data_IF_086976573762
#
_entry.id   IF_086976573762
#
_cell.length_a   1.000
_cell.length_b   1.000
_cell.length_c   1.000
_cell.angle_alpha   90.00
_cell.angle_beta   90.00
_cell.angle_gamma   90.00
#
_symmetry.space_group_name_H-M   'P 1'
#
loop_
_entity.id
_entity.type
_entity.pdbx_description
1 polymer ?
#
# COMPACT_ATOMS: atom_id res chain seq x y z
N UNK A 1 -9.37 -3.42 -16.76
CA UNK A 1 -10.59 -2.55 -16.22
C UNK A 1 -11.56 -3.17 -17.89
N UNK A 2 -12.47 -3.11 -18.09
CA UNK A 2 -13.69 -3.85 -19.28
C UNK A 2 -13.44 -2.58 -19.72
N UNK A 3 -13.50 -2.51 -21.39
CA UNK A 3 -14.50 -1.33 -21.67
C UNK A 3 -15.66 -1.32 -21.94
N UNK A 4 -16.26 -0.74 -22.56
CA UNK A 4 -17.57 -0.50 -22.38
C UNK A 4 -18.17 -1.62 -23.49
N UNK A 5 -17.52 -1.83 -24.69
CA UNK A 5 -18.14 -2.75 -25.32
C UNK A 5 -16.99 -4.30 -25.35
N UNK A 6 -16.78 -4.66 -24.23
CA UNK A 6 -16.15 -5.78 -23.94
C UNK A 6 -17.50 -6.58 -23.61
N UNK A 7 -17.67 -7.86 -24.34
CA UNK A 7 -18.32 -8.81 -24.19
C UNK A 7 -17.86 -9.59 -22.41
N UNK A 8 -19.07 -9.50 -21.89
CA UNK A 8 -19.70 -9.78 -20.28
C UNK A 8 -18.67 -11.29 -20.21
N UNK A 9 -18.39 -12.10 -21.22
CA UNK A 9 -17.89 -13.41 -20.80
C UNK A 9 -15.99 -13.39 -21.11
N UNK A 10 -15.84 -12.67 -21.36
CA UNK A 10 -14.36 -12.43 -21.59
C UNK A 10 -13.78 -11.61 -20.37
N UNK A 11 -14.68 -10.91 -19.20
CA UNK A 11 -13.91 -11.03 -17.84
C UNK A 11 -13.75 -12.14 -16.98
N UNK A 12 -14.84 -13.01 -16.60
CA UNK A 12 -14.46 -14.39 -16.07
C UNK A 12 -13.74 -15.15 -16.88
N UNK A 13 -13.45 -15.08 -17.89
CA UNK A 13 -12.38 -15.72 -19.15
C UNK A 13 -11.01 -15.28 -18.58
N UNK A 14 -10.86 -14.52 -18.84
CA UNK A 14 -9.49 -14.00 -18.73
C UNK A 14 -8.72 -13.74 -17.31
N UNK A 15 -10.16 -13.67 -16.44
CA UNK A 15 -9.59 -14.19 -14.35
C UNK A 15 -9.32 -15.63 -14.38
N UNK A 16 -9.85 -16.39 -14.98
CA UNK A 16 -9.75 -17.72 -15.08
C UNK A 16 -8.15 -18.06 -15.55
N UNK A 17 -7.77 -17.89 -16.76
CA UNK A 17 -7.05 -18.01 -17.30
C UNK A 17 -5.85 -16.78 -16.12
N UNK A 18 -5.58 -15.72 -15.78
CA UNK A 18 -4.33 -15.23 -15.07
C UNK A 18 -4.46 -16.29 -13.67
N UNK A 19 -5.60 -16.55 -13.23
CA UNK A 19 -5.23 -17.58 -12.46
C UNK A 19 -4.50 -18.78 -12.16
N UNK A 20 -4.67 -19.32 -13.72
CA UNK A 20 -4.05 -20.68 -14.16
C UNK A 20 -2.83 -20.56 -13.93
N UNK A 21 -2.39 -19.30 -14.36
CA UNK A 21 -0.70 -19.06 -14.57
C UNK A 21 -0.64 -18.40 -13.04
N UNK A 22 -0.97 -18.91 -12.44
CA UNK A 22 -0.46 -18.20 -10.83
C UNK A 22 -0.59 -16.73 -10.32
N UNK A 23 -1.48 -15.86 -10.94
CA UNK A 23 -1.74 -14.33 -10.90
C UNK A 23 -2.84 -14.35 -10.08
N UNK A 24 -3.56 -12.97 -9.12
CA UNK A 24 -4.30 -12.82 -8.56
C UNK A 24 -5.10 -11.54 -9.27
N UNK A 25 -5.94 -11.79 -10.10
CA UNK A 25 -6.32 -10.38 -11.19
C UNK A 25 -7.49 -10.31 -10.14
N UNK A 26 -7.26 -8.93 -10.01
CA UNK A 26 -8.65 -7.53 -9.84
C UNK A 26 -9.29 -7.45 -11.03
N UNK A 27 -10.44 -7.08 -10.47
CA UNK A 27 -11.46 -6.46 -11.18
C UNK A 27 -11.61 -4.81 -11.03
N UNK A 28 -11.13 -4.09 -12.36
CA UNK A 28 -11.79 -2.75 -11.89
C UNK A 28 -12.42 -2.31 -12.52
N UNK A 29 -13.47 -1.89 -12.00
CA UNK A 29 -14.96 -1.68 -12.87
C UNK A 29 -15.27 -0.71 -13.75
N UNK A 30 -14.46 0.79 -13.56
CA UNK A 30 -14.69 1.89 -14.20
C UNK A 30 -13.32 2.05 -14.13
N UNK A 31 -12.62 2.81 -15.45
CA UNK A 31 -11.48 3.56 -15.28
C UNK A 31 -11.57 4.47 -14.03
N UNK A 32 -10.29 5.09 -13.30
CA UNK A 32 -10.04 5.89 -12.98
C UNK A 32 -8.07 5.97 -12.69
N UNK A 33 -7.86 7.73 -12.59
CA UNK A 33 -6.17 8.09 -12.40
C UNK A 33 -5.74 7.13 -11.24
N UNK A 34 -4.76 6.95 -11.61
CA UNK A 34 -3.88 5.83 -10.76
C UNK A 34 -4.15 4.21 -10.41
N UNK A 35 -5.01 3.90 -11.06
CA UNK A 35 -5.87 2.62 -10.81
C UNK A 35 -5.94 2.42 -8.59
N UNK A 36 -6.25 1.11 -8.66
CA UNK A 36 -6.39 1.01 -7.43
C UNK A 36 -4.79 1.20 -6.99
N UNK A 37 -4.08 0.64 -7.16
CA UNK A 37 -2.78 0.02 -6.52
C UNK A 37 -2.36 1.58 -6.43
N UNK A 38 -2.19 2.50 -7.51
CA UNK A 38 -1.62 3.71 -7.10
C UNK A 38 -2.07 4.50 -6.35
N UNK A 39 -3.42 5.07 -6.44
CA UNK A 39 -4.11 5.22 -5.29
C UNK A 39 -4.23 5.41 -4.20
N UNK A 40 -4.18 4.20 -3.62
CA UNK A 40 -3.85 3.51 -2.18
C UNK A 40 -2.41 4.02 -1.35
N UNK A 41 -1.64 3.39 -2.41
CA UNK A 41 0.43 4.07 -2.28
C UNK A 41 0.27 5.52 -2.11
N UNK A 42 -0.48 5.96 -3.43
CA UNK A 42 -0.12 7.65 -3.21
C UNK A 42 -0.45 8.43 -2.39
N UNK A 43 -1.99 7.64 -1.28
CA UNK A 43 -2.27 8.22 -0.11
C UNK A 43 -1.67 8.00 1.04
N UNK A 44 -0.71 6.44 0.95
CA UNK A 44 0.50 6.79 2.24
C UNK A 44 1.22 7.57 2.01
N UNK A 45 1.96 7.80 0.87
CA UNK A 45 3.07 8.65 0.62
C UNK A 45 2.62 10.18 1.12
N UNK A 46 1.47 10.20 0.54
CA UNK A 46 1.24 11.85 0.43
C UNK A 46 1.26 12.26 2.13
N UNK A 47 1.03 11.26 2.94
CA UNK A 47 0.77 11.50 4.35
C UNK A 47 2.30 11.00 5.08
N UNK A 48 3.02 10.18 4.25
CA UNK A 48 4.25 9.87 5.34
C UNK A 48 5.35 11.22 4.89
N UNK A 49 5.24 11.98 3.64
CA UNK A 49 5.61 13.04 3.31
C UNK A 49 5.24 14.18 4.38
N UNK A 50 3.53 14.91 4.20
CA UNK A 50 3.28 15.84 5.22
C UNK A 50 3.86 15.51 6.86
N UNK A 51 4.37 14.20 7.50
CA UNK A 51 4.34 13.86 8.73
C UNK A 51 5.79 14.23 8.66
N UNK A 52 6.82 13.89 7.83
CA UNK A 52 7.83 14.45 7.45
C UNK A 52 8.79 16.01 7.63
N UNK A 53 7.61 16.14 6.78
CA UNK A 53 8.11 18.29 6.32
C UNK A 53 7.17 19.17 7.61
N UNK A 54 6.48 18.17 8.21
CA UNK A 54 5.73 18.87 9.75
C UNK A 54 6.58 18.33 10.82
N UNK A 55 7.76 17.50 10.90
CA UNK A 55 8.26 17.55 11.82
C UNK A 55 8.22 16.25 12.63
N UNK A 56 7.18 15.46 12.51
CA UNK A 56 6.23 14.67 13.45
C UNK A 56 7.57 13.28 13.32
N UNK A 57 7.73 13.08 12.38
CA UNK A 57 8.96 11.95 12.57
C UNK A 57 9.95 11.62 11.46
N UNK A 58 10.95 10.92 11.72
CA UNK A 58 12.06 11.03 10.80
C UNK A 58 11.62 9.80 9.56
N UNK A 59 12.24 9.90 8.63
CA UNK A 59 12.02 8.90 7.07
C UNK A 59 12.24 7.61 7.67
N UNK A 60 13.34 7.56 8.51
CA UNK A 60 13.25 6.04 9.26
C UNK A 60 12.37 5.36 10.31
N UNK A 61 11.22 6.42 11.20
CA UNK A 61 10.91 6.04 11.98
C UNK A 61 9.02 6.03 11.03
N UNK A 62 8.86 6.75 9.90
CA UNK A 62 8.19 6.47 9.31
C UNK A 62 7.68 4.94 8.60
N UNK A 63 8.95 4.65 7.61
CA UNK A 63 9.46 3.40 7.01
C UNK A 63 9.42 2.04 8.17
N UNK A 64 9.41 2.85 9.29
CA UNK A 64 9.20 1.46 10.07
C UNK A 64 7.78 1.25 10.87
N UNK A 65 6.92 2.44 11.01
CA UNK A 65 5.41 2.25 11.38
C UNK A 65 5.26 1.45 10.38
N UNK A 66 5.64 1.58 9.28
CA UNK A 66 4.82 0.66 8.07
C UNK A 66 4.85 -0.28 7.79
N UNK A 67 6.58 -0.72 7.54
CA UNK A 67 7.22 -1.91 7.51
C UNK A 67 6.90 -3.19 8.34
N UNK A 68 6.82 -2.31 9.82
CA UNK A 68 6.45 -3.58 11.52
C UNK A 68 4.88 -3.23 11.64
N UNK A 69 4.50 -1.84 11.42
CA UNK A 69 3.10 -1.99 11.58
C UNK A 69 2.08 -2.52 10.05
N UNK A 70 1.47 -1.62 9.62
CA UNK A 70 0.85 -1.51 8.74
C UNK A 70 1.28 -2.71 7.67
N UNK A 71 2.21 -2.85 7.35
CA UNK A 71 2.90 -4.03 5.57
C UNK A 71 3.03 -5.25 6.97
N UNK A 72 3.21 -5.41 8.03
CA UNK A 72 3.65 -6.80 8.35
C UNK A 72 1.81 -7.12 8.22
N UNK A 73 0.77 -6.71 8.88
CA UNK A 73 -0.39 -7.19 8.36
C UNK A 73 -0.89 -7.73 6.99
N UNK A 74 -0.65 -6.03 5.97
CA UNK A 74 -1.38 -6.06 4.78
C UNK A 74 -0.06 -7.80 3.79
N UNK A 75 0.81 -8.20 4.58
CA UNK A 75 1.11 -8.93 3.69
C UNK A 75 0.43 -9.93 3.71
N UNK A 76 -0.74 -10.42 4.23
CA UNK A 76 -2.19 -11.40 4.65
C UNK A 76 -3.18 -11.22 4.06
N UNK A 77 -3.53 -10.13 4.35
CA UNK A 77 -4.55 -9.12 4.54
C UNK A 77 -5.13 -8.17 3.74
N UNK A 78 -5.89 -7.85 3.24
CA UNK A 78 -6.24 -6.35 2.63
C UNK A 78 -6.23 -5.40 3.93
N UNK A 79 -7.08 -4.21 3.84
CA UNK A 79 -7.37 -3.18 4.50
C UNK A 79 -8.79 -3.45 5.14
N UNK A 80 -9.58 -4.11 4.35
CA UNK A 80 -10.97 -3.97 4.38
C UNK A 80 -10.79 -5.11 5.71
N UNK A 81 -10.57 -6.44 5.62
CA UNK A 81 -10.03 -7.70 6.32
C UNK A 81 -9.08 -7.44 7.73
N UNK A 82 -8.55 -6.80 7.82
CA UNK A 82 -7.41 -5.68 8.88
C UNK A 82 -8.40 -5.36 9.63
N UNK A 83 -9.44 -4.38 9.44
CA UNK A 83 -10.03 -3.81 10.74
C UNK A 83 -11.31 -4.90 10.97
N UNK A 84 -11.90 -5.36 9.98
CA UNK A 84 -13.05 -6.38 10.69
C UNK A 84 -12.41 -7.56 11.42
N UNK A 85 -11.10 -7.66 11.74
CA UNK A 85 -10.76 -8.50 12.42
C UNK A 85 -9.67 -7.62 13.54
N UNK A 86 -10.24 -6.33 13.20
CA UNK A 86 -9.64 -5.45 14.52
C UNK A 86 -10.62 -4.50 15.81
N UNK A 87 -12.14 -5.27 15.32
CA UNK A 87 -13.39 -5.39 16.10
C UNK A 87 -13.95 -6.36 16.67
N UNK A 88 -14.57 -6.33 17.94
CA UNK A 88 -15.76 -7.17 17.64
C UNK A 88 -16.41 -7.09 17.40
N UNK A 89 -17.27 -6.30 16.66
CA UNK A 89 -18.26 -5.91 15.30
C UNK A 89 -18.10 -5.97 14.27
N UNK A 90 -16.89 -6.29 13.88
CA UNK A 90 -16.14 -5.76 12.55
C UNK A 90 -15.98 -4.33 12.32
N UNK A 91 -16.27 -4.89 10.69
CA UNK A 91 -16.21 -3.28 9.92
C UNK A 91 -17.62 -2.43 10.39
N UNK A 92 -17.96 -2.36 10.69
CA UNK A 92 -19.46 -1.57 10.77
C UNK A 92 -19.15 -1.40 12.78
N UNK A 93 -18.77 -2.09 13.31
CA UNK A 93 -18.29 -1.30 14.49
C UNK A 93 -16.51 -0.79 14.50
N UNK A 94 -15.95 -1.33 13.87
CA UNK A 94 -14.69 -0.33 13.64
C UNK A 94 -14.99 1.09 13.02
N UNK A 95 -15.81 1.15 11.83
CA UNK A 95 -16.19 2.25 11.23
C UNK A 95 -16.45 3.47 12.25
N UNK A 96 -17.57 2.79 13.33
CA UNK A 96 -18.19 3.55 14.22
C UNK A 96 -17.94 4.60 15.13
N UNK A 97 -16.20 3.67 15.90
CA UNK A 97 -15.51 4.03 16.26
C UNK A 97 -14.52 5.10 16.11
N UNK A 98 -13.37 4.66 15.08
CA UNK A 98 -12.71 5.04 14.35
C UNK A 98 -12.76 6.21 13.22
N UNK A 99 -14.30 6.00 12.61
CA UNK A 99 -14.97 6.42 11.28
C UNK A 99 -14.62 8.48 11.77
N UNK A 100 -14.53 8.66 12.80
CA UNK A 100 -14.44 10.46 13.32
C UNK A 100 -13.37 10.50 12.97
N UNK A 101 -11.95 9.72 13.77
CA UNK A 101 -10.68 9.85 13.98
C UNK A 101 -10.37 10.41 12.31
N UNK A 102 -10.73 9.32 11.57
CA UNK A 102 -10.15 9.24 9.99
C UNK A 102 -10.44 10.80 9.28
N UNK A 103 -12.29 10.55 9.63
CA UNK A 103 -12.50 12.24 8.75
C UNK A 103 -11.84 13.43 9.23
N UNK A 104 -11.39 13.41 10.28
CA UNK A 104 -10.53 14.37 11.56
C UNK A 104 -9.64 14.38 10.08
N UNK A 105 -8.77 13.57 10.58
CA UNK A 105 -7.36 13.29 9.62
C UNK A 105 -7.63 13.84 8.24
N UNK A 106 -8.44 13.36 7.53
CA UNK A 106 -8.81 13.17 6.20
C UNK A 106 -9.18 14.93 6.17
N UNK A 107 -9.87 15.48 6.87
CA UNK A 107 -10.00 17.20 6.62
C UNK A 107 -8.88 17.93 6.85
N UNK A 108 -7.60 17.31 7.77
CA UNK A 108 -6.94 18.16 8.29
C UNK A 108 -5.76 18.38 6.45
N UNK A 109 -5.98 17.02 5.90
CA UNK A 109 -5.16 16.55 4.36
C UNK A 109 -5.87 17.15 3.16
N UNK A 110 -6.51 17.73 3.82
CA UNK A 110 -8.10 18.87 2.40
C UNK A 110 -7.20 19.18 1.20
N UNK A 111 -6.09 19.91 1.44
CA UNK A 111 -5.02 20.69 0.28
C UNK A 111 -3.97 20.10 0.47
N UNK A 112 -3.48 18.99 -0.11
CA UNK A 112 -2.31 17.89 -0.96
C UNK A 112 -1.60 19.38 -1.04
N UNK A 113 0.01 19.26 -0.90
CA UNK A 113 1.20 20.01 -1.78
C UNK A 113 2.00 19.27 -2.05
N UNK A 114 2.67 19.53 -3.42
CA UNK A 114 3.34 18.92 -3.92
C UNK A 114 5.00 18.42 -3.64
N UNK A 115 5.32 17.61 -3.49
CA UNK A 115 6.71 17.36 -3.44
C UNK A 115 7.65 18.39 -4.01
N UNK A 116 8.31 19.37 -3.02
CA UNK A 116 9.14 20.52 -3.78
C UNK A 116 10.92 19.54 -3.64
N UNK A 117 11.24 19.99 -4.43
CA UNK A 117 12.53 19.83 -4.07
C UNK A 117 13.52 20.18 -3.04
N UNK A 118 13.37 20.77 -1.95
CA UNK A 118 13.78 20.98 -1.23
C UNK A 118 13.34 19.80 -0.23
N UNK A 119 12.25 19.31 -0.08
CA UNK A 119 11.72 18.39 0.43
C UNK A 119 12.03 17.20 -0.17
N UNK A 120 12.07 16.91 -0.99
CA UNK A 120 12.74 15.73 -1.67
C UNK A 120 14.38 15.34 -1.41
N UNK A 121 14.76 16.40 -1.13
CA UNK A 121 16.59 16.89 -0.58
C UNK A 121 16.70 16.46 0.52
N UNK A 122 15.87 17.01 1.40
CA UNK A 122 15.93 16.34 3.16
C UNK A 122 15.67 15.01 3.21
N UNK A 123 14.89 14.06 2.39
CA UNK A 123 14.57 12.70 2.64
C UNK A 123 15.56 11.88 1.70
N UNK A 124 15.78 12.66 0.75
CA UNK A 124 17.12 11.79 0.35
C UNK A 124 18.38 11.79 0.65
N UNK A 125 18.31 13.22 1.90
CA UNK A 125 19.56 12.80 2.63
C UNK A 125 19.62 11.95 3.71
N UNK A 126 18.43 11.65 4.78
CA UNK A 126 18.50 11.02 5.47
C UNK A 126 18.56 9.90 4.89
N UNK A 127 18.09 9.48 3.97
CA UNK A 127 17.64 7.58 3.34
C UNK A 127 19.80 7.56 3.17
N UNK A 128 20.53 8.43 2.37
CA UNK A 128 21.91 8.79 2.37
C UNK A 128 22.76 8.26 3.35
N UNK A 129 22.46 8.31 4.68
CA UNK A 129 22.70 8.30 5.82
C UNK A 129 22.48 6.75 5.76
N UNK A 130 21.80 6.13 5.94
CA UNK A 130 21.67 4.45 5.97
C UNK A 130 22.15 3.92 4.58
N UNK A 131 21.88 4.08 3.57
CA UNK A 131 22.55 3.05 2.47
C UNK A 131 22.89 4.44 1.38
N UNK A 132 24.24 4.35 0.85
CA UNK A 132 24.51 5.28 -0.14
C UNK A 132 24.24 4.61 -1.41
N UNK A 133 23.74 5.58 -2.39
CA UNK A 133 23.62 5.51 -3.28
C UNK A 133 23.92 4.78 -4.64
N UNK A 134 25.38 4.37 -4.61
CA UNK A 134 25.66 3.23 -5.25
C UNK A 134 25.71 1.06 -4.63
N UNK A 135 24.91 1.58 -3.42
CA UNK A 135 24.55 0.34 -2.84
C UNK A 135 22.80 -0.22 -3.03
N UNK A 136 22.24 1.01 -3.96
CA UNK A 136 20.71 0.37 -4.16
C UNK A 136 20.53 -0.50 -5.10
N UNK A 137 21.62 -1.03 -5.74
CA UNK A 137 21.85 -1.96 -6.33
C UNK A 137 21.63 -3.45 -5.93
N UNK A 138 22.59 -3.89 -4.90
CA UNK A 138 22.44 -4.92 -3.83
C UNK A 138 21.52 -4.61 -3.19
N UNK A 139 20.67 -3.87 -2.65
CA UNK A 139 20.18 -3.64 -1.39
C UNK A 139 18.66 -4.10 -2.27
N UNK A 140 18.41 -3.74 -3.84
CA UNK A 140 17.39 -4.04 -4.27
C UNK A 140 17.24 -5.08 -4.69
N UNK A 141 18.28 -5.92 -4.97
CA UNK A 141 18.48 -7.34 -5.09
C UNK A 141 18.25 -8.23 -4.00
N UNK A 142 18.58 -7.62 -2.76
CA UNK A 142 18.24 -8.50 -1.44
C UNK A 142 16.54 -8.16 -0.94
N UNK A 143 15.76 -6.95 -1.47
CA UNK A 143 14.86 -7.19 -1.58
C UNK A 143 13.81 -8.00 -1.87
N UNK A 144 14.37 -8.52 -3.67
CA UNK A 144 13.26 -9.30 -4.40
C UNK A 144 13.90 -10.87 -3.93
N UNK A 145 14.66 -10.84 -3.32
CA UNK A 145 14.89 -12.07 -2.47
C UNK A 145 14.02 -12.54 -0.99
N UNK A 146 13.65 -11.26 -0.42
CA UNK A 146 12.65 -11.68 0.58
C UNK A 146 11.24 -11.55 -0.08
N UNK A 147 11.45 -10.92 -0.70
CA UNK A 147 9.52 -11.06 -1.46
C UNK A 147 9.23 -12.46 -2.11
N UNK A 148 10.62 -12.78 -2.65
CA UNK A 148 10.56 -14.72 -3.22
C UNK A 148 10.35 -15.32 -2.11
N UNK A 149 10.83 -15.14 -0.61
CA UNK A 149 10.39 -15.74 0.09
C UNK A 149 9.55 -15.50 0.61
N UNK A 150 8.63 -14.62 0.95
CA UNK A 150 7.33 -14.46 1.62
C UNK A 150 6.36 -14.65 0.29
N UNK A 151 7.12 -14.90 -0.63
CA UNK A 151 5.84 -15.50 -1.81
C UNK A 151 5.77 -16.92 -1.72
N UNK A 152 6.60 -17.50 -1.31
CA UNK A 152 7.07 -19.11 -1.12
C UNK A 152 6.45 -19.40 0.11
N UNK A 153 6.67 -18.77 1.12
CA UNK A 153 5.95 -18.99 2.09
C UNK A 153 4.38 -19.08 1.87
N UNK A 154 3.85 -17.69 1.46
CA UNK A 154 2.54 -17.68 1.47
C UNK A 154 1.79 -19.06 0.14
N UNK A 155 2.61 -19.08 -0.61
CA UNK A 155 2.37 -20.24 -1.66
C UNK A 155 2.05 -21.84 -0.52
N UNK A 156 2.69 -21.95 0.50
CA UNK A 156 2.64 -23.06 1.17
C UNK A 156 2.13 -23.10 2.43
N UNK A 157 1.08 -21.86 2.44
CA UNK A 157 0.34 -21.87 3.66
C UNK A 157 -1.18 -22.23 3.05
N UNK A 158 -1.97 -22.60 3.84
CA UNK A 158 -3.42 -22.83 3.43
C UNK A 158 -4.50 -21.81 4.02
N UNK A 159 -5.01 -21.05 3.53
CA UNK A 159 -5.85 -20.07 3.83
C UNK A 159 -6.71 -20.32 4.89
N UNK A 160 -6.76 -21.77 5.61
CA UNK A 160 -7.93 -22.45 6.29
C UNK A 160 -6.93 -22.41 7.82
#
# INVERSE_FOLDING_TARGET
VPAPWTDAAIVPAARRFMNMVGQVPIVVNREVEGFILNRLQGALLNEAWALFEEGYASVEDIDLTVSHGLGFRWCFMGPFETIDLNAPGGVADYARRLGPLYHSIAKARSNPKPWNEDLAGRVEAERRQKLAIDQLPERSAWRDRRLMALLRHKNTQSDT
#
